data_IF_711774344026
#
_entry.id   IF_711774344026
#
_cell.length_a   1.000
_cell.length_b   1.000
_cell.length_c   1.000
_cell.angle_alpha   90.00
_cell.angle_beta   90.00
_cell.angle_gamma   90.00
#
_symmetry.space_group_name_H-M   'P 1'
#
loop_
_entity.id
_entity.type
_entity.pdbx_description
1 polymer ?
#
# COMPACT_ATOMS: atom_id res chain seq x y z
N UNK A 1 -10.68 8.17 -2.07
CA UNK A 1 -9.57 8.05 -1.86
C UNK A 1 -9.01 6.46 -1.80
N UNK A 2 -8.27 5.73 -2.71
CA UNK A 2 -7.39 4.35 -2.38
C UNK A 2 -6.43 4.15 -1.91
N UNK A 3 -6.27 3.41 -0.86
CA UNK A 3 -5.05 3.51 -0.23
C UNK A 3 -4.32 2.22 -0.65
N UNK A 4 -2.51 2.25 -1.18
CA UNK A 4 -2.31 1.13 -1.83
C UNK A 4 -0.96 0.64 -0.70
N UNK A 5 -0.78 -0.53 -0.24
CA UNK A 5 0.23 -0.35 0.70
C UNK A 5 1.51 -1.15 -0.75
N UNK A 6 2.46 -1.49 -0.43
CA UNK A 6 3.69 -1.92 -1.06
C UNK A 6 3.81 -2.69 -2.05
N UNK A 7 2.54 -3.96 -1.64
CA UNK A 7 2.82 -5.02 -2.84
C UNK A 7 1.79 -4.71 -4.10
N UNK A 8 0.84 -4.06 -3.77
CA UNK A 8 0.10 -3.20 -4.65
C UNK A 8 0.87 -1.93 -5.48
N UNK A 9 1.65 -1.34 -4.91
CA UNK A 9 2.96 -0.60 -5.79
C UNK A 9 3.75 -1.19 -6.25
N UNK A 10 4.06 -2.62 -5.61
CA UNK A 10 4.93 -3.30 -6.31
C UNK A 10 4.49 -3.82 -8.17
N UNK A 11 3.17 -3.99 -7.96
CA UNK A 11 2.37 -4.22 -9.53
C UNK A 11 2.63 -3.73 -11.04
N UNK A 12 2.78 -1.65 -10.07
CA UNK A 12 2.71 -0.95 -10.97
C UNK A 12 4.06 -1.06 -11.73
N UNK A 13 5.47 -1.41 -10.95
CA UNK A 13 6.91 -1.40 -11.65
C UNK A 13 7.49 -2.54 -12.21
N UNK A 14 6.63 -3.78 -11.42
CA UNK A 14 7.58 -5.32 -11.27
C UNK A 14 5.99 -5.97 -12.45
N UNK A 15 6.54 -6.13 -13.41
CA UNK A 15 5.97 -7.14 -14.62
C UNK A 15 5.42 -8.44 -13.70
N UNK A 16 4.43 -8.26 -13.25
CA UNK A 16 3.65 -9.46 -12.40
C UNK A 16 2.07 -9.77 -12.99
N UNK A 17 1.83 -10.48 -12.36
CA UNK A 17 0.48 -11.32 -13.08
C UNK A 17 -0.61 -10.33 -13.52
N UNK A 18 -0.83 -9.61 -12.24
CA UNK A 18 -1.94 -8.78 -12.00
C UNK A 18 -1.66 -7.28 -12.26
N UNK A 19 -0.15 -6.98 -12.66
CA UNK A 19 -0.29 -6.02 -13.35
C UNK A 19 -1.13 -5.26 -14.20
N UNK A 20 -1.82 -6.15 -15.48
CA UNK A 20 -2.52 -5.18 -16.23
C UNK A 20 -4.20 -4.98 -15.80
N UNK A 21 -4.39 -5.80 -14.58
CA UNK A 21 -5.97 -5.45 -13.77
C UNK A 21 -5.27 -4.16 -12.94
N UNK A 22 -4.61 -4.04 -11.96
CA UNK A 22 -4.35 -2.85 -11.53
C UNK A 22 -4.15 -1.53 -12.24
N UNK A 23 -3.50 -1.80 -13.56
CA UNK A 23 -3.48 -1.02 -14.65
C UNK A 23 -4.47 -0.24 -14.92
N UNK A 24 -5.36 -0.67 -15.41
CA UNK A 24 -7.30 -0.40 -15.86
C UNK A 24 -7.45 -0.54 -14.59
N UNK A 25 -7.51 -0.95 -13.10
CA UNK A 25 -8.06 -0.03 -12.04
C UNK A 25 -7.36 1.41 -12.05
N UNK A 26 -6.65 1.61 -11.84
CA UNK A 26 -6.06 2.84 -11.75
C UNK A 26 -6.74 3.69 -12.71
N UNK A 27 -6.94 3.54 -13.73
CA UNK A 27 -7.81 4.18 -14.54
C UNK A 27 -9.45 4.73 -13.94
N UNK A 28 -10.05 4.14 -13.80
CA UNK A 28 -11.18 4.33 -13.00
C UNK A 28 -10.87 4.98 -11.66
N UNK A 29 -9.68 5.36 -11.04
CA UNK A 29 -9.26 5.48 -9.35
C UNK A 29 -9.02 7.48 -9.21
N UNK A 30 -9.98 8.39 -9.14
CA UNK A 30 -9.01 9.67 -8.70
C UNK A 30 -7.81 9.94 -8.26
N UNK A 31 -7.54 9.21 -6.77
CA UNK A 31 -6.60 9.34 -5.54
C UNK A 31 -6.09 8.29 -5.73
N UNK A 32 -4.54 8.18 -5.36
CA UNK A 32 -4.23 6.71 -4.89
C UNK A 32 -3.20 7.71 -3.64
N UNK A 33 -3.42 6.81 -2.53
CA UNK A 33 -2.45 7.33 -1.47
C UNK A 33 -1.85 6.38 -0.82
N UNK A 34 -0.69 6.19 -0.34
CA UNK A 34 0.19 5.52 -0.09
C UNK A 34 0.97 5.68 1.55
N UNK A 35 1.47 4.58 2.37
CA UNK A 35 2.46 5.28 3.30
C UNK A 35 3.58 5.54 2.71
N UNK A 36 4.31 6.51 3.62
CA UNK A 36 5.81 7.41 3.30
C UNK A 36 7.03 5.74 3.30
N UNK A 37 6.12 4.81 4.38
CA UNK A 37 6.90 3.42 4.46
C UNK A 37 7.26 2.83 2.75
N UNK A 38 6.32 3.09 2.46
CA UNK A 38 6.23 2.27 1.21
C UNK A 38 7.53 2.86 0.11
N UNK A 39 7.96 4.27 0.36
CA UNK A 39 9.61 4.21 -0.22
C UNK A 39 10.71 3.15 0.24
N UNK A 40 10.93 2.80 1.56
CA UNK A 40 12.06 2.00 1.57
C UNK A 40 11.47 0.75 1.20
N UNK A 41 10.14 0.00 1.20
CA UNK A 41 10.12 -1.52 0.32
C UNK A 41 10.04 -1.61 -0.38
N UNK A 42 9.66 -0.56 -1.73
CA UNK A 42 8.92 -0.79 -2.93
C UNK A 42 10.69 -0.35 -3.14
N UNK A 43 11.31 0.62 -3.28
CA UNK A 43 12.93 0.51 -3.63
C UNK A 43 13.85 -0.40 -3.29
N UNK A 44 13.69 -1.05 -1.66
CA UNK A 44 14.51 -2.23 -1.73
C UNK A 44 14.21 -3.30 -2.48
N UNK A 45 12.48 -3.69 -2.85
CA UNK A 45 12.06 -5.01 -3.52
C UNK A 45 12.90 -4.57 -4.72
N UNK A 46 12.15 -3.17 -5.48
CA UNK A 46 13.26 -3.34 -7.08
C UNK A 46 14.40 -3.41 -7.13
N UNK A 47 15.60 -2.97 -5.95
CA UNK A 47 17.19 -3.24 -6.07
C UNK A 47 17.15 -4.99 -5.52
N UNK A 48 16.35 -5.34 -5.61
CA UNK A 48 16.42 -6.86 -5.21
C UNK A 48 16.61 -7.87 -6.73
N UNK A 49 15.40 -7.29 -7.92
CA UNK A 49 14.72 -8.26 -8.75
C UNK A 49 15.27 -7.13 -9.71
N UNK A 50 15.10 -5.82 -9.84
CA UNK A 50 14.73 -4.98 -11.23
C UNK A 50 15.51 -3.71 -11.17
N UNK A 51 16.89 -3.55 -11.08
CA UNK A 51 17.01 -2.81 -10.07
C UNK A 51 17.48 -1.13 -11.42
N UNK A 52 16.90 -1.25 -12.39
CA UNK A 52 16.88 -0.98 -13.62
C UNK A 52 15.60 0.43 -13.99
N UNK A 53 14.59 -0.77 -12.80
CA UNK A 53 13.55 0.10 -12.79
C UNK A 53 13.33 1.27 -11.78
N UNK A 54 14.37 1.43 -11.05
CA UNK A 54 14.36 2.58 -9.94
C UNK A 54 14.29 3.80 -10.00
N UNK A 55 14.47 4.20 -11.18
CA UNK A 55 14.34 5.91 -11.98
C UNK A 55 12.45 5.73 -11.92
N UNK A 56 11.49 4.67 -12.39
CA UNK A 56 10.01 4.17 -12.25
C UNK A 56 9.53 4.67 -11.00
N UNK A 57 10.13 3.80 -9.83
CA UNK A 57 10.20 4.40 -8.79
C UNK A 57 9.95 5.82 -8.10
N UNK A 58 10.79 5.95 -8.06
CA UNK A 58 11.25 7.75 -8.13
C UNK A 58 9.49 8.49 -8.75
N UNK A 59 9.74 8.74 -10.09
CA UNK A 59 8.53 8.69 -11.00
C UNK A 59 7.47 8.63 -10.16
N UNK A 60 7.27 7.46 -9.89
CA UNK A 60 6.26 6.97 -8.90
C UNK A 60 5.49 7.66 -7.86
N UNK A 61 6.63 7.91 -6.74
CA UNK A 61 6.50 8.72 -5.54
C UNK A 61 5.79 10.10 -5.87
N UNK A 62 6.33 10.89 -7.12
CA UNK A 62 5.87 12.23 -7.13
C UNK A 62 5.07 12.11 -7.85
N UNK A 63 3.91 11.32 -7.99
CA UNK A 63 2.39 11.20 -8.38
C UNK A 63 1.19 10.78 -7.48
N UNK A 64 2.15 10.37 -5.89
CA UNK A 64 1.33 9.75 -5.54
C UNK A 64 1.16 10.98 -3.89
N UNK A 65 0.13 10.63 -3.17
CA UNK A 65 -0.38 11.12 -1.52
C UNK A 65 0.46 10.15 -0.66
N UNK A 66 1.24 10.80 -0.16
CA UNK A 66 1.58 9.87 0.72
C UNK A 66 1.26 10.61 2.57
N UNK A 67 1.17 9.64 3.30
CA UNK A 67 1.10 9.47 4.54
C UNK A 67 2.16 9.23 5.09
N UNK A 68 2.67 10.63 5.81
CA UNK A 68 4.27 10.35 6.51
C UNK A 68 3.86 9.82 8.17
N UNK A 69 5.04 9.22 8.13
CA UNK A 69 4.95 7.86 8.97
C UNK A 69 4.84 8.69 10.66
N UNK A 70 4.30 8.79 11.32
CA UNK A 70 4.42 9.85 12.68
C UNK A 70 4.36 8.59 13.35
N UNK A 71 4.88 9.39 15.03
CA UNK A 71 4.99 8.76 16.36
C UNK A 71 3.17 8.55 16.67
N UNK A 72 2.06 9.19 16.04
CA UNK A 72 1.28 8.63 16.45
C UNK A 72 0.48 7.30 15.44
N UNK A 73 1.08 7.27 14.52
CA UNK A 73 1.28 6.12 13.34
C UNK A 73 1.33 4.95 14.01
N UNK A 74 2.29 5.04 14.16
CA UNK A 74 3.73 4.09 15.04
C UNK A 74 2.86 3.39 16.42
N UNK A 75 2.35 4.48 16.77
CA UNK A 75 1.73 4.05 18.60
C UNK A 75 0.41 3.26 17.96
N UNK A 76 -0.46 4.04 17.02
CA UNK A 76 -1.58 3.02 16.83
C UNK A 76 -1.78 1.83 16.22
N UNK A 77 -0.03 1.28 15.21
CA UNK A 77 0.15 0.45 15.04
C UNK A 77 0.46 -0.86 15.90
N UNK A 78 0.99 -0.25 16.37
CA UNK A 78 1.35 -0.93 18.30
C UNK A 78 0.48 -1.51 18.91
N UNK A 79 -1.34 -1.23 18.58
CA UNK A 79 -2.60 -1.67 18.77
C UNK A 79 -3.39 -2.36 18.13
N UNK A 80 -3.07 -2.71 17.03
CA UNK A 80 -3.61 -2.90 16.24
C UNK A 80 -4.04 -4.65 16.42
N UNK A 81 -5.26 -5.23 16.44
CA UNK A 81 -5.21 -6.51 15.83
C UNK A 81 -5.11 -6.64 14.59
N UNK A 82 -4.97 -8.21 14.70
CA UNK A 82 -4.55 -9.04 15.70
C UNK A 82 -2.97 -8.92 15.39
N UNK A 83 -2.52 -9.27 16.79
CA UNK A 83 -1.55 -9.46 17.58
C UNK A 83 -0.16 -9.69 16.29
N UNK A 84 -0.74 -11.26 15.86
CA UNK A 84 0.27 -11.51 14.96
C UNK A 84 0.15 -10.81 13.79
N UNK A 85 0.09 -9.51 13.47
CA UNK A 85 0.31 -8.67 12.26
C UNK A 85 1.56 -8.33 12.21
N UNK A 86 2.31 -8.41 11.29
CA UNK A 86 3.39 -7.34 11.27
C UNK A 86 3.31 -5.89 11.11
N UNK A 87 4.89 -6.03 12.18
CA UNK A 87 4.99 -4.67 12.27
C UNK A 87 4.79 -3.28 11.16
N UNK A 88 5.19 -3.69 9.60
CA UNK A 88 5.60 -3.13 8.94
C UNK A 88 4.11 -3.09 8.03
N UNK A 89 2.80 -4.15 8.13
CA UNK A 89 1.83 -4.19 7.67
C UNK A 89 0.75 -3.76 8.46
N UNK A 90 1.41 -3.59 9.77
CA UNK A 90 0.58 -2.65 11.08
C UNK A 90 0.68 -1.27 10.41
N UNK A 91 1.68 -0.71 10.23
CA UNK A 91 1.63 0.39 10.06
C UNK A 91 0.49 1.06 8.49
N UNK A 92 1.41 -0.07 7.40
CA UNK A 92 0.28 0.64 6.25
C UNK A 92 -1.34 0.55 6.87
N UNK A 93 -1.59 -0.60 7.51
CA UNK A 93 -2.81 -0.36 7.89
C UNK A 93 -3.44 1.18 8.76
N UNK A 94 -2.71 1.29 9.87
CA UNK A 94 -2.69 2.35 10.67
C UNK A 94 -2.68 3.83 9.59
N UNK A 95 -1.69 3.86 8.69
CA UNK A 95 -1.87 5.03 8.27
C UNK A 95 -3.11 5.16 6.97
N UNK A 96 -3.39 3.49 6.42
CA UNK A 96 -4.85 3.94 5.69
C UNK A 96 -5.90 4.14 6.69
N UNK A 97 -6.05 3.22 8.29
CA UNK A 97 -7.52 4.28 8.98
C UNK A 97 -7.07 5.78 9.16
N UNK A 98 -6.40 6.40 9.47
CA UNK A 98 -6.01 7.65 9.68
C UNK A 98 -6.98 8.72 8.37
N UNK A 99 -6.93 8.21 7.00
CA UNK A 99 -7.71 8.91 5.71
C UNK A 99 -9.23 8.21 6.40
N UNK A 100 -9.84 7.50 7.27
CA UNK A 100 -11.48 7.70 7.51
C UNK A 100 -12.48 7.74 6.48
N UNK A 101 -13.77 8.16 6.67
CA UNK A 101 -14.45 7.69 5.54
C UNK A 101 -13.95 8.50 4.46
N UNK A 102 -12.86 9.36 3.86
CA UNK A 102 -12.46 9.31 2.80
C UNK A 102 -11.85 8.46 2.27
N UNK A 103 -11.45 6.85 2.99
CA UNK A 103 -10.95 5.81 2.35
C UNK A 103 -12.50 4.90 1.43
N UNK A 104 -12.16 4.57 -0.04
CA UNK A 104 -12.89 4.39 -0.57
C UNK A 104 -12.34 2.39 -0.21
N UNK A 105 -11.12 2.49 -0.31
CA UNK A 105 -10.53 0.55 -0.64
C UNK A 105 -9.35 0.61 -0.20
N UNK A 106 -8.57 0.20 0.23
CA UNK A 106 -7.37 -0.76 0.83
C UNK A 106 -6.87 -1.36 -0.29
N UNK A 107 -5.91 -1.21 -1.13
CA UNK A 107 -5.81 -2.22 -2.24
C UNK A 107 -4.37 -3.56 -1.90
N UNK A 108 -4.18 -4.19 -1.77
CA UNK A 108 -3.22 -5.07 -1.53
C UNK A 108 -3.02 -6.56 -1.57
N UNK A 109 -1.75 -7.08 -2.17
CA UNK A 109 -2.28 -8.43 -2.61
C UNK A 109 -1.31 -9.42 -1.85
N UNK A 110 -1.32 -8.47 -0.08
CA UNK A 110 -0.23 -9.83 0.74
C UNK A 110 -1.87 -10.10 1.44
N UNK A 111 -2.01 -11.45 1.62
CA UNK A 111 -3.12 -12.14 2.01
C UNK A 111 -3.29 -11.83 3.59
N UNK A 112 -2.52 -11.98 4.14
CA UNK A 112 -2.49 -11.84 5.46
C UNK A 112 -2.55 -10.07 5.93
N UNK A 113 -2.16 -9.22 5.50
CA UNK A 113 -2.42 -7.76 5.59
C UNK A 113 -3.97 -7.75 4.59
N UNK A 114 -4.44 -8.61 3.47
CA UNK A 114 -5.57 -8.35 3.35
C UNK A 114 -6.75 -8.61 4.45
N UNK A 115 -6.80 -9.77 4.84
CA UNK A 115 -7.44 -10.47 6.18
C UNK A 115 -7.81 -9.37 7.94
N UNK A 116 -5.87 -8.87 7.76
CA UNK A 116 -6.37 -8.17 8.88
C UNK A 116 -7.36 -6.46 8.72
N UNK A 117 -7.19 -6.17 7.42
CA UNK A 117 -7.58 -4.75 6.95
C UNK A 117 -9.46 -5.24 6.86
N UNK A 118 -9.71 -6.49 6.14
CA UNK A 118 -10.96 -6.54 6.65
C UNK A 118 -11.71 -6.78 7.51
N UNK A 119 -10.77 -7.57 8.44
CA UNK A 119 -11.23 -7.40 10.09
C UNK A 119 -10.97 -6.16 10.99
N UNK A 120 -10.49 -5.00 10.13
CA UNK A 120 -10.57 -3.49 10.68
C UNK A 120 -11.68 -3.19 10.34
N UNK A 121 -12.30 -3.63 9.39
CA UNK A 121 -13.75 -2.73 8.88
C UNK A 121 -13.17 -2.32 7.25
N UNK A 122 -12.10 -2.29 6.14
CA UNK A 122 -11.80 -1.79 5.27
C UNK A 122 -12.49 -2.30 4.63
N UNK A 123 -12.68 -1.70 3.29
CA UNK A 123 -12.76 -2.69 1.92
C UNK A 123 -11.73 -2.35 1.49
N UNK A 124 -11.40 -3.75 0.83
CA UNK A 124 -10.29 -4.28 0.62
C UNK A 124 -10.34 -5.30 -0.88
N UNK A 125 -9.66 -4.75 -2.12
CA UNK A 125 -9.67 -4.55 -3.23
C UNK A 125 -8.40 -4.97 -3.70
N UNK A 126 -8.00 -6.67 -4.60
CA UNK A 126 -7.63 -7.00 -5.30
C UNK A 126 -7.25 -7.28 -6.89
N UNK A 127 -7.32 -6.58 -7.45
CA UNK A 127 -7.33 -6.60 -9.07
C UNK A 127 -6.68 -7.30 -9.46
N UNK A 128 -7.48 -8.71 -10.35
CA UNK A 128 -6.76 -9.40 -11.41
C UNK A 128 -7.49 -9.76 -12.49
#
# INVERSE_FOLDING_TARGET
MHFFDSSALAKLILDEAESPAIAAYLTKTATIVASDLARAELTRAVRRSAVDRLPRVTALFERLHLVPVTGSILTSAGRLLPPGLRTLDAIHLASALLLQGDLQAFVTYDQRQRDAAIQLGLLVNSPS
#
